data_IF_838739944139
#
_entry.id   IF_838739944139
#
_cell.length_a   1.000
_cell.length_b   1.000
_cell.length_c   1.000
_cell.angle_alpha   90.00
_cell.angle_beta   90.00
_cell.angle_gamma   90.00
#
_symmetry.space_group_name_H-M   'P 1'
#
loop_
_entity.id
_entity.type
_entity.pdbx_description
1 polymer ?
#
# COMPACT_ATOMS: atom_id res chain seq x y z
N UNK A 1 67.01 29.33 28.38
CA UNK A 1 66.77 28.62 29.47
C UNK A 1 65.46 28.85 29.86
N UNK A 2 65.09 27.48 30.20
CA UNK A 2 63.77 26.73 29.98
C UNK A 2 62.99 27.87 30.88
N UNK A 3 61.20 27.18 30.50
CA UNK A 3 60.96 27.10 31.66
C UNK A 3 59.23 26.67 30.87
N UNK A 4 59.21 25.39 31.89
CA UNK A 4 58.14 24.06 31.02
C UNK A 4 56.69 24.55 31.00
N UNK A 5 55.79 24.56 30.33
CA UNK A 5 54.27 24.57 30.94
C UNK A 5 53.26 23.13 30.23
N UNK A 6 52.95 22.26 31.27
CA UNK A 6 52.46 21.13 31.00
C UNK A 6 51.37 21.48 30.64
N UNK A 7 50.21 21.01 29.89
CA UNK A 7 48.98 20.78 29.96
C UNK A 7 48.82 19.43 28.71
N UNK A 8 48.27 18.48 29.06
CA UNK A 8 47.84 17.52 28.16
C UNK A 8 47.00 18.06 26.93
N UNK A 9 47.56 16.91 25.88
CA UNK A 9 46.75 16.59 24.52
C UNK A 9 46.67 15.09 24.61
N UNK A 10 45.78 14.49 25.17
CA UNK A 10 45.43 12.43 25.09
C UNK A 10 45.99 12.68 23.91
N UNK A 11 46.30 10.98 23.95
CA UNK A 11 47.24 10.26 22.57
C UNK A 11 46.06 10.13 21.66
N UNK A 12 46.11 10.98 20.67
CA UNK A 12 45.86 10.60 19.25
C UNK A 12 46.07 9.02 18.76
N UNK A 13 45.66 7.97 19.45
CA UNK A 13 45.60 6.34 18.79
C UNK A 13 44.19 6.22 18.76
N UNK A 14 44.19 6.44 17.05
CA UNK A 14 43.70 5.05 16.14
C UNK A 14 43.62 5.53 14.64
N UNK A 15 44.79 5.50 13.95
CA UNK A 15 44.45 5.30 12.61
C UNK A 15 43.79 4.52 12.07
N UNK A 16 42.33 4.69 10.90
CA UNK A 16 42.06 3.88 10.18
C UNK A 16 40.98 4.14 9.83
N UNK A 17 40.69 4.98 8.75
CA UNK A 17 39.87 5.09 7.71
C UNK A 17 39.46 3.58 6.89
N UNK A 18 38.87 2.82 7.32
CA UNK A 18 38.34 1.48 6.33
C UNK A 18 37.23 2.29 5.94
N UNK A 19 37.41 2.54 4.61
CA UNK A 19 36.18 2.68 3.42
C UNK A 19 35.06 1.53 4.12
N UNK A 20 33.72 1.72 4.44
CA UNK A 20 32.64 0.99 4.13
C UNK A 20 32.73 -0.42 2.67
N UNK A 21 33.45 -1.40 3.08
CA UNK A 21 33.88 -2.26 1.94
C UNK A 21 32.54 -3.45 1.38
N UNK A 22 32.08 -3.29 0.18
CA UNK A 22 30.80 -3.64 0.38
C UNK A 22 30.38 -5.18 1.14
N UNK A 23 29.61 -5.34 2.00
CA UNK A 23 29.53 -6.26 2.76
C UNK A 23 29.11 -7.86 1.53
N UNK A 24 30.04 -8.63 1.75
CA UNK A 24 29.78 -9.64 0.91
C UNK A 24 29.34 -10.89 1.48
N UNK A 25 27.84 -11.03 0.98
CA UNK A 25 26.98 -11.92 1.89
C UNK A 25 27.50 -13.39 2.11
N UNK A 26 28.21 -14.09 0.80
CA UNK A 26 28.99 -15.00 0.79
C UNK A 26 30.21 -15.48 1.48
N UNK A 27 30.81 -14.08 2.24
CA UNK A 27 32.09 -14.85 2.57
C UNK A 27 31.94 -14.67 4.26
N UNK A 28 30.51 -14.18 4.90
CA UNK A 28 30.03 -14.36 6.02
C UNK A 28 29.93 -16.28 6.76
N UNK A 29 30.24 -16.05 8.02
CA UNK A 29 30.00 -17.69 8.67
C UNK A 29 28.28 -17.64 8.16
N UNK A 30 27.25 -18.74 7.68
CA UNK A 30 26.61 -19.70 7.69
C UNK A 30 25.80 -19.37 9.24
N UNK A 31 24.49 -18.42 9.19
CA UNK A 31 23.83 -18.98 10.23
C UNK A 31 23.40 -20.53 10.19
N UNK A 32 22.95 -20.38 11.83
CA UNK A 32 22.86 -21.90 12.09
C UNK A 32 21.35 -22.41 11.25
N UNK A 33 20.75 -23.41 11.19
CA UNK A 33 19.94 -23.89 10.62
C UNK A 33 18.32 -23.62 11.13
N UNK A 34 17.64 -22.88 10.80
CA UNK A 34 16.47 -22.59 11.06
C UNK A 34 16.20 -21.25 11.77
N UNK A 35 17.69 -20.01 11.85
CA UNK A 35 17.89 -19.12 11.99
C UNK A 35 18.04 -17.90 10.98
N UNK A 36 17.07 -17.37 10.09
CA UNK A 36 16.76 -15.94 9.27
C UNK A 36 17.15 -14.90 9.54
N UNK A 37 17.10 -14.15 10.59
CA UNK A 37 17.32 -12.84 10.50
C UNK A 37 18.24 -12.87 12.69
N UNK A 38 18.94 -11.89 12.57
CA UNK A 38 19.41 -11.98 13.97
C UNK A 38 18.70 -10.92 14.96
N UNK A 39 18.39 -9.44 14.15
CA UNK A 39 17.85 -8.24 14.06
C UNK A 39 16.99 -8.23 12.83
N UNK A 40 15.65 -6.96 12.82
CA UNK A 40 14.55 -6.78 11.93
C UNK A 40 14.01 -5.57 12.48
N UNK A 41 14.06 -4.55 12.03
CA UNK A 41 13.48 -3.23 11.92
C UNK A 41 12.94 -3.12 10.57
N UNK A 42 11.67 -2.82 10.57
CA UNK A 42 11.44 -2.35 9.27
C UNK A 42 10.05 -0.66 9.99
N UNK A 43 10.28 -0.28 8.80
CA UNK A 43 8.91 0.66 9.13
C UNK A 43 7.07 0.56 8.35
N UNK A 44 6.86 -0.60 8.92
CA UNK A 44 5.89 -1.30 8.50
C UNK A 44 5.58 -1.45 6.81
N UNK A 45 4.42 -1.66 6.31
CA UNK A 45 3.49 -1.76 5.45
C UNK A 45 3.20 -0.45 4.42
N UNK A 46 3.66 0.49 3.48
CA UNK A 46 2.61 1.30 2.74
C UNK A 46 1.73 1.23 1.85
N UNK A 47 0.78 1.40 2.57
CA UNK A 47 -0.76 1.46 2.61
C UNK A 47 -1.03 2.65 1.10
N UNK A 48 -1.84 2.01 0.16
CA UNK A 48 -2.56 3.13 -0.80
C UNK A 48 -3.12 4.06 -0.41
N UNK A 49 -3.29 5.24 -1.06
CA UNK A 49 -4.12 6.32 -0.67
C UNK A 49 -5.40 5.84 -0.96
N UNK A 50 -6.18 6.99 -0.22
CA UNK A 50 -7.55 6.30 0.30
C UNK A 50 -7.94 7.06 -1.42
N UNK A 51 -9.55 6.43 -1.67
CA UNK A 51 -10.18 7.03 -3.08
C UNK A 51 -10.45 8.09 -2.51
N UNK A 52 -10.28 8.83 -4.44
CA UNK A 52 -11.38 9.83 -4.54
C UNK A 52 -12.33 9.63 -5.25
N UNK A 53 -13.56 10.02 -4.63
CA UNK A 53 -14.48 9.89 -5.39
C UNK A 53 -14.26 11.19 -6.86
N UNK A 54 -15.08 10.32 -8.19
CA UNK A 54 -15.83 10.80 -9.12
C UNK A 54 -16.10 12.66 -9.44
N UNK A 55 -15.69 13.29 -10.05
CA UNK A 55 -16.43 14.18 -10.19
C UNK A 55 -18.43 14.36 -10.69
N UNK A 56 -18.89 15.11 -10.06
CA UNK A 56 -20.50 14.70 -10.06
C UNK A 56 -20.65 15.22 -11.88
N UNK A 57 -19.94 16.23 -12.16
CA UNK A 57 -20.07 17.11 -13.50
C UNK A 57 -20.35 15.80 -14.84
N UNK A 58 -19.50 15.45 -14.54
CA UNK A 58 -18.99 14.21 -16.10
C UNK A 58 -19.24 12.80 -15.63
N UNK A 59 -19.51 12.43 -14.42
CA UNK A 59 -19.31 11.20 -14.14
C UNK A 59 -21.19 10.37 -13.70
N UNK A 60 -21.91 10.61 -14.51
CA UNK A 60 -23.15 10.36 -14.03
C UNK A 60 -23.09 8.51 -14.42
N UNK A 61 -22.64 7.55 -13.25
CA UNK A 61 -22.56 6.18 -13.36
C UNK A 61 -23.84 5.48 -13.57
N UNK A 62 -24.13 5.39 -15.30
CA UNK A 62 -25.47 4.86 -15.85
C UNK A 62 -25.40 3.65 -15.15
N UNK A 63 -26.54 3.45 -14.08
CA UNK A 63 -27.34 2.54 -13.59
C UNK A 63 -27.81 0.95 -14.85
N UNK A 64 -26.76 0.36 -15.82
CA UNK A 64 -27.13 0.06 -17.29
C UNK A 64 -28.35 -1.03 -17.23
N UNK A 65 -29.38 -1.08 -16.22
CA UNK A 65 -30.63 -1.80 -16.03
C UNK A 65 -31.60 -0.87 -17.00
N UNK A 66 -31.92 0.98 -16.12
CA UNK A 66 -33.02 1.65 -16.61
C UNK A 66 -32.85 2.62 -17.10
N UNK A 67 -31.36 3.25 -17.32
CA UNK A 67 -30.97 4.49 -18.00
C UNK A 67 -31.38 5.54 -16.88
N UNK A 68 -31.47 5.54 -15.80
CA UNK A 68 -31.48 6.36 -14.82
C UNK A 68 -30.26 6.90 -14.08
N UNK A 69 -30.04 8.05 -14.34
CA UNK A 69 -28.69 8.58 -13.25
C UNK A 69 -29.10 8.15 -11.75
N UNK A 70 -28.14 7.16 -11.01
CA UNK A 70 -28.28 7.24 -9.87
C UNK A 70 -26.87 7.29 -9.10
N UNK A 71 -26.60 7.79 -8.37
CA UNK A 71 -25.38 8.00 -7.48
C UNK A 71 -24.98 6.79 -6.59
N UNK A 72 -24.26 6.40 -7.18
CA UNK A 72 -23.91 5.37 -6.27
C UNK A 72 -23.05 5.18 -4.80
N UNK A 73 -22.90 4.46 -3.74
CA UNK A 73 -21.91 4.58 -2.68
C UNK A 73 -20.75 4.18 -2.85
N UNK A 74 -19.66 5.49 -2.21
CA UNK A 74 -18.47 5.73 -2.49
C UNK A 74 -17.78 4.54 -2.70
N UNK A 75 -18.15 2.95 -1.90
CA UNK A 75 -17.19 1.94 -2.02
C UNK A 75 -17.89 0.82 -3.21
N UNK A 76 -18.66 1.36 -3.18
CA UNK A 76 -19.60 0.59 -4.96
C UNK A 76 -18.65 1.52 -6.36
N UNK A 77 -18.91 3.02 -5.65
CA UNK A 77 -17.61 3.60 -7.20
C UNK A 77 -17.16 3.18 -7.25
N UNK A 78 -15.76 2.71 -6.44
CA UNK A 78 -14.76 2.10 -6.21
C UNK A 78 -14.25 0.84 -6.71
N UNK A 79 -15.49 0.15 -6.87
CA UNK A 79 -15.65 -1.10 -7.23
C UNK A 79 -15.54 -1.07 -8.53
N UNK A 80 -16.51 -0.37 -9.08
CA UNK A 80 -17.22 -0.26 -10.46
C UNK A 80 -15.63 0.84 -11.08
N UNK A 81 -15.26 1.22 -10.65
CA UNK A 81 -13.85 2.10 -11.14
C UNK A 81 -12.92 0.81 -11.83
N UNK A 82 -13.23 0.03 -10.88
CA UNK A 82 -11.82 -1.12 -11.01
C UNK A 82 -12.14 -2.22 -12.27
N UNK A 83 -13.35 -2.26 -12.46
CA UNK A 83 -14.39 -3.14 -13.35
C UNK A 83 -13.98 -2.09 -15.15
N UNK A 84 -14.34 -0.70 -15.09
CA UNK A 84 -14.37 0.16 -16.18
C UNK A 84 -12.95 0.41 -16.29
N UNK A 85 -11.65 0.28 -15.89
CA UNK A 85 -10.29 0.31 -16.24
C UNK A 85 -10.06 -0.98 -16.85
N UNK A 86 -10.73 -1.81 -16.67
CA UNK A 86 -10.47 -3.58 -17.42
C UNK A 86 -10.90 -3.56 -18.01
N UNK A 87 -12.28 -2.77 -18.89
CA UNK A 87 -13.28 -3.12 -19.98
C UNK A 87 -12.76 -3.93 -21.23
N UNK A 88 -11.45 -2.98 -21.24
CA UNK A 88 -10.83 -3.82 -22.94
C UNK A 88 -9.56 -4.60 -22.24
N UNK A 89 -9.56 -5.98 -21.48
CA UNK A 89 -8.95 -6.52 -21.00
C UNK A 89 -9.83 -7.99 -21.22
N UNK A 90 -8.82 -8.94 -21.38
CA UNK A 90 -9.59 -9.94 -22.01
C UNK A 90 -10.33 -11.19 -20.73
N UNK A 91 -10.11 -10.30 -19.64
CA UNK A 91 -10.72 -11.20 -18.50
C UNK A 91 -12.63 -10.10 -18.27
N UNK A 92 -12.72 -9.69 -18.93
CA UNK A 92 -14.25 -8.99 -18.85
C UNK A 92 -15.47 -9.71 -20.10
N UNK A 93 -14.22 -10.39 -21.08
CA UNK A 93 -14.97 -11.65 -22.08
C UNK A 93 -15.46 -12.52 -21.51
N UNK A 94 -14.76 -13.20 -20.26
CA UNK A 94 -15.25 -13.91 -19.78
C UNK A 94 -16.02 -14.09 -18.35
N UNK A 95 -17.17 -15.19 -18.66
CA UNK A 95 -18.53 -14.89 -18.26
C UNK A 95 -18.42 -15.21 -16.72
N UNK A 96 -17.23 -16.35 -16.53
CA UNK A 96 -16.84 -16.61 -14.95
C UNK A 96 -16.72 -15.51 -13.88
N UNK A 97 -15.80 -14.26 -15.09
CA UNK A 97 -15.35 -12.86 -14.03
C UNK A 97 -16.58 -12.47 -13.94
N UNK A 98 -17.40 -11.68 -15.09
CA UNK A 98 -18.58 -11.18 -14.90
C UNK A 98 -19.56 -11.51 -14.09
N UNK A 99 -19.92 -13.23 -13.59
CA UNK A 99 -20.79 -13.34 -13.01
C UNK A 99 -20.27 -12.95 -11.43
N UNK A 100 -18.91 -13.68 -10.55
CA UNK A 100 -18.47 -13.58 -9.91
C UNK A 100 -18.07 -11.99 -9.56
N UNK A 101 -17.95 -10.93 -10.39
CA UNK A 101 -18.01 -9.76 -10.21
C UNK A 101 -19.07 -8.86 -10.11
N UNK A 102 -20.25 -8.97 -10.79
CA UNK A 102 -21.97 -8.79 -10.34
C UNK A 102 -22.34 -9.47 -9.01
N UNK A 103 -21.64 -10.62 -8.66
CA UNK A 103 -22.04 -10.69 -7.72
C UNK A 103 -21.64 -10.03 -6.24
N UNK A 104 -20.52 -9.73 -5.83
CA UNK A 104 -19.74 -8.92 -5.36
C UNK A 104 -20.36 -7.92 -5.33
N UNK A 105 -20.52 -7.07 -6.05
CA UNK A 105 -21.13 -5.82 -6.57
C UNK A 105 -21.73 -5.62 -5.72
N UNK A 106 -23.13 -6.13 -6.21
CA UNK A 106 -24.18 -6.43 -5.35
C UNK A 106 -24.09 -6.06 -3.69
N UNK A 107 -23.15 -7.11 -3.34
CA UNK A 107 -23.31 -7.05 -1.99
C UNK A 107 -22.60 -5.57 -1.39
N UNK A 108 -21.69 -5.03 -2.30
CA UNK A 108 -20.74 -3.67 -1.39
C UNK A 108 -22.46 -3.04 -1.94
N UNK A 109 -23.28 -2.85 -2.66
CA UNK A 109 -24.10 -1.62 -3.11
C UNK A 109 -25.19 -2.12 -1.76
N UNK A 110 -25.87 -2.84 -2.11
CA UNK A 110 -26.97 -3.65 -0.45
C UNK A 110 -26.35 -3.20 1.10
N UNK A 111 -24.90 -3.29 1.32
CA UNK A 111 -24.49 -3.14 2.66
C UNK A 111 -24.41 -1.26 3.17
N UNK A 112 -24.05 -0.70 2.00
CA UNK A 112 -24.34 0.31 2.57
C UNK A 112 -26.00 1.68 2.81
N UNK A 113 -26.35 0.92 1.88
CA UNK A 113 -27.69 1.04 2.09
C UNK A 113 -28.88 0.81 3.11
N UNK A 114 -27.98 -0.08 3.72
CA UNK A 114 -28.37 -1.08 4.88
C UNK A 114 -27.87 -0.20 6.59
N UNK A 115 -26.56 0.43 5.98
CA UNK A 115 -26.33 1.35 7.64
C UNK A 115 -27.23 2.42 7.46
N UNK A 116 -27.92 3.75 6.61
CA UNK A 116 -28.38 4.44 7.01
C UNK A 116 -30.00 4.31 7.36
N UNK A 117 -30.20 3.40 6.93
CA UNK A 117 -31.40 2.76 7.52
C UNK A 117 -32.15 2.48 8.89
N UNK A 118 -31.35 2.55 9.24
CA UNK A 118 -31.73 2.62 10.82
C UNK A 118 -31.19 3.47 12.02
N UNK A 119 -31.38 5.05 10.74
CA UNK A 119 -31.64 6.19 12.06
C UNK A 119 -32.67 6.84 11.81
N UNK A 120 -34.16 6.60 11.28
CA UNK A 120 -35.27 7.35 10.99
C UNK A 120 -36.35 6.19 11.84
N UNK A 121 -36.76 6.22 13.34
CA UNK A 121 -37.91 5.73 13.92
C UNK A 121 -37.71 6.26 15.26
#
# INVERSE_FOLDING_TARGET
>A
MEMVGSLHASSCLYGRETPCSPEVLWEEEKYEDGIKLKFLEHKGPYFPPEYQPLPDDEVNMFCFVVGKPEKLSLPAEQVALFFAQMLDHEYTTKEVFRNNFFRDWRKVNLSDTCKYRRIHL
#
